data_IF_680982743805
#
_entry.id   IF_680982743805
#
_cell.length_a   1.000
_cell.length_b   1.000
_cell.length_c   1.000
_cell.angle_alpha   90.00
_cell.angle_beta   90.00
_cell.angle_gamma   90.00
#
_symmetry.space_group_name_H-M   'P 1'
#
loop_
_entity.id
_entity.type
_entity.pdbx_description
1 polymer ?
#
# COMPACT_ATOMS: atom_id res chain seq x y z
N UNK A 1 6.83 6.08 4.11
CA UNK A 1 6.46 4.79 4.92
C UNK A 1 8.11 3.89 4.83
N UNK A 2 8.63 4.42 5.83
CA UNK A 2 9.93 3.32 5.98
C UNK A 2 9.33 1.68 5.96
N UNK A 3 10.31 1.58 4.99
CA UNK A 3 10.46 -0.60 4.68
C UNK A 3 9.60 -1.27 6.46
N UNK A 4 10.98 -0.17 7.39
CA UNK A 4 11.38 -1.10 8.92
C UNK A 4 9.52 -0.96 9.33
N UNK A 5 9.04 0.28 9.38
CA UNK A 5 7.88 0.03 10.04
C UNK A 5 6.89 -1.00 9.67
N UNK A 6 6.69 -1.07 7.80
CA UNK A 6 5.53 -2.05 7.45
C UNK A 6 6.02 -3.49 7.97
N UNK A 7 7.91 -3.44 7.78
CA UNK A 7 7.70 -4.95 8.51
C UNK A 7 7.43 -5.43 10.33
N UNK A 8 7.43 -3.99 11.06
CA UNK A 8 6.74 -4.05 12.59
C UNK A 8 5.24 -4.64 12.71
N UNK A 9 4.38 -3.87 11.73
CA UNK A 9 2.81 -4.23 11.52
C UNK A 9 2.49 -5.90 11.47
N UNK A 10 1.44 -6.07 12.15
CA UNK A 10 0.77 -7.46 11.77
C UNK A 10 0.29 -7.77 10.74
N UNK A 11 -0.01 -8.56 10.15
CA UNK A 11 -0.73 -9.17 9.22
C UNK A 11 -2.16 -8.35 9.07
N UNK A 12 -2.98 -8.38 9.85
CA UNK A 12 -3.91 -7.75 9.94
C UNK A 12 -3.94 -6.03 9.88
N UNK A 13 -3.03 -5.88 10.48
CA UNK A 13 -2.78 -4.14 10.83
C UNK A 13 -2.44 -3.88 9.08
N UNK A 14 -1.44 -4.75 8.10
CA UNK A 14 -1.19 -4.27 7.16
C UNK A 14 -2.45 -4.49 6.02
N UNK A 15 -3.22 -5.30 6.28
CA UNK A 15 -4.75 -5.90 5.46
C UNK A 15 -5.37 -4.48 5.41
N UNK A 16 -5.71 -4.05 6.97
CA UNK A 16 -6.34 -2.59 7.37
C UNK A 16 -5.44 -1.17 6.50
N UNK A 17 -4.39 -1.50 6.67
CA UNK A 17 -3.43 -0.02 5.97
C UNK A 17 -3.54 -0.12 4.55
N UNK A 18 -3.53 -1.48 3.62
CA UNK A 18 -4.27 -1.59 2.55
C UNK A 18 -5.86 -1.18 1.85
N UNK A 19 -6.74 -1.60 2.59
CA UNK A 19 -8.04 -0.92 2.98
C UNK A 19 -7.76 0.71 2.58
N UNK A 20 -7.43 0.99 3.67
CA UNK A 20 -7.29 2.32 4.01
C UNK A 20 -6.52 3.23 2.52
N UNK A 21 -5.25 2.55 1.57
CA UNK A 21 -4.68 3.11 0.42
C UNK A 21 -5.20 2.89 -0.24
N UNK A 22 -6.37 1.94 -0.28
CA UNK A 22 -6.92 1.49 -1.78
C UNK A 22 -8.22 2.51 -1.41
N UNK A 23 -8.87 2.97 -0.77
CA UNK A 23 -9.90 4.29 -0.76
C UNK A 23 -9.15 5.65 -1.03
N UNK A 24 -8.22 6.18 -0.48
CA UNK A 24 -6.91 6.85 -0.92
C UNK A 24 -6.70 6.95 -2.42
N UNK A 25 -6.86 5.98 -3.07
CA UNK A 25 -6.51 5.60 -4.49
C UNK A 25 -7.49 5.62 -5.19
N UNK A 26 -8.84 5.28 -4.72
CA UNK A 26 -9.77 6.04 -5.38
C UNK A 26 -10.53 7.41 -5.11
N UNK A 27 -10.02 8.10 -4.07
CA UNK A 27 -10.55 9.81 -3.92
C UNK A 27 -9.30 10.12 -5.14
N UNK A 28 -7.92 9.80 -5.07
CA UNK A 28 -7.26 10.40 -5.91
C UNK A 28 -7.32 10.19 -7.32
N UNK A 29 -7.57 9.15 -7.99
CA UNK A 29 -8.44 8.62 -8.75
C UNK A 29 -9.58 9.39 -9.69
N UNK A 30 -10.81 9.47 -8.61
CA UNK A 30 -11.78 10.27 -8.91
C UNK A 30 -11.25 12.38 -8.88
N UNK A 31 -10.27 12.37 -8.20
CA UNK A 31 -10.07 14.03 -8.42
C UNK A 31 -9.56 14.13 -9.63
N UNK A 32 -8.51 13.08 -10.35
CA UNK A 32 -7.98 12.71 -11.75
C UNK A 32 -8.73 13.09 -12.57
N UNK A 33 -9.98 12.17 -12.51
CA UNK A 33 -10.93 11.85 -13.59
C UNK A 33 -11.80 13.46 -13.29
N UNK A 34 -11.68 13.95 -12.46
CA UNK A 34 -12.84 15.19 -12.47
C UNK A 34 -11.80 16.24 -13.16
N UNK A 35 -10.82 15.79 -14.23
CA UNK A 35 -10.08 17.03 -14.69
C UNK A 35 -9.19 17.83 -13.58
N UNK A 36 -9.42 17.78 -12.57
CA UNK A 36 -9.06 18.73 -11.24
C UNK A 36 -7.49 18.32 -11.27
N UNK A 37 -6.29 19.42 -11.58
CA UNK A 37 -5.29 19.63 -11.31
C UNK A 37 -4.81 18.47 -9.80
N UNK A 38 -4.21 17.40 -9.84
CA UNK A 38 -4.16 16.66 -8.68
C UNK A 38 -3.01 17.83 -7.79
N UNK A 39 -3.55 18.05 -6.76
CA UNK A 39 -2.56 18.64 -5.39
C UNK A 39 -0.90 17.95 -5.52
N UNK A 40 -1.25 16.98 -5.54
CA UNK A 40 0.60 16.44 -5.59
C UNK A 40 0.43 15.28 -6.91
N UNK A 41 1.05 15.01 -7.96
CA UNK A 41 0.61 13.82 -9.37
C UNK A 41 1.57 12.76 -8.73
N UNK A 42 2.61 13.13 -7.96
CA UNK A 42 3.42 12.04 -6.98
C UNK A 42 2.94 11.38 -5.93
N UNK A 43 1.19 11.38 -5.67
CA UNK A 43 0.81 10.96 -4.46
C UNK A 43 0.18 9.21 -5.19
N UNK A 44 -0.20 9.65 -6.62
CA UNK A 44 -0.71 8.69 -7.05
C UNK A 44 0.14 7.64 -6.95
N UNK A 45 1.61 8.06 -7.27
CA UNK A 45 2.80 7.16 -7.85
C UNK A 45 3.32 6.24 -6.00
N UNK A 46 3.16 7.27 -5.49
CA UNK A 46 3.32 6.89 -3.82
C UNK A 46 2.21 6.09 -3.08
N UNK A 47 0.98 5.82 -3.39
CA UNK A 47 0.17 5.53 -3.13
C UNK A 47 0.36 3.86 -3.78
N UNK A 48 0.47 3.77 -4.94
CA UNK A 48 0.33 2.31 -5.70
C UNK A 48 1.76 1.79 -5.21
N UNK A 49 2.95 2.42 -5.37
CA UNK A 49 4.29 2.18 -4.20
C UNK A 49 3.87 1.27 -3.44
N UNK A 50 3.56 1.78 -1.98
CA UNK A 50 3.30 1.63 -0.73
C UNK A 50 2.43 0.60 -0.93
N UNK A 51 1.01 0.18 -1.96
CA UNK A 51 0.45 -1.10 -2.03
C UNK A 51 1.53 -1.93 -2.30
N UNK A 52 2.41 -1.85 -3.28
CA UNK A 52 2.81 -3.05 -3.90
C UNK A 52 4.17 -3.31 -2.69
N UNK A 53 4.12 -2.55 -1.79
CA UNK A 53 5.40 -3.10 -0.90
C UNK A 53 4.75 -3.72 0.08
N UNK A 54 3.43 -3.67 0.55
CA UNK A 54 2.61 -4.10 1.35
C UNK A 54 2.72 -5.77 1.00
N UNK A 55 2.02 -6.25 -0.11
CA UNK A 55 1.95 -6.91 -0.96
C UNK A 55 2.81 -7.69 -1.24
N UNK A 56 4.38 -7.03 -0.92
CA UNK A 56 5.76 -8.12 -0.94
C UNK A 56 6.02 -8.59 -0.01
N UNK A 57 5.35 -7.59 1.02
CA UNK A 57 5.91 -7.85 2.50
C UNK A 57 4.64 -9.13 2.70
N UNK A 58 3.74 -8.87 2.77
CA UNK A 58 2.69 -10.01 3.01
C UNK A 58 2.86 -11.27 2.48
N UNK A 59 3.18 -11.55 1.33
CA UNK A 59 3.70 -12.45 0.09
C UNK A 59 5.09 -13.26 0.72
N UNK A 60 5.92 -12.26 1.23
CA UNK A 60 7.17 -12.48 1.95
C UNK A 60 7.09 -13.33 3.46
N UNK A 61 6.04 -13.09 4.24
CA UNK A 61 5.99 -13.70 5.25
C UNK A 61 5.19 -14.87 5.31
N UNK A 62 4.45 -15.19 4.20
CA UNK A 62 3.39 -16.37 3.68
C UNK A 62 4.66 -17.59 3.02
N UNK A 63 5.51 -16.70 2.24
CA UNK A 63 6.45 -17.62 1.63
C UNK A 63 7.96 -18.31 3.20
N UNK A 64 8.08 -17.11 4.04
CA UNK A 64 8.78 -17.16 4.68
C UNK A 64 8.21 -18.07 5.64
N UNK A 65 7.31 -18.55 6.00
CA UNK A 65 6.36 -19.68 6.71
C UNK A 65 6.79 -20.95 6.11
N UNK A 66 6.87 -21.07 4.90
CA UNK A 66 7.06 -22.15 4.21
C UNK A 66 8.10 -22.99 3.23
N UNK A 67 9.18 -21.62 4.06
CA UNK A 67 10.89 -22.30 4.49
C UNK A 67 11.46 -22.82 5.77
N UNK A 68 10.20 -22.66 6.90
CA UNK A 68 10.61 -23.21 8.05
C UNK A 68 9.68 -24.30 8.44
N UNK A 69 10.14 -25.46 7.60
CA UNK A 69 9.70 -27.00 7.25
C UNK A 69 10.68 -27.89 7.12
#
# INVERSE_FOLDING_TARGET
>A
MKFKELKALNEQDMQNKLQELYTTLMKDNAQVASGTTPKNPGQLKQTKKTIARINTLLKQREQGGAKQA
#
